data_IF_228367555691
#
_entry.id   IF_228367555691
#
_cell.length_a   1.000
_cell.length_b   1.000
_cell.length_c   1.000
_cell.angle_alpha   90.00
_cell.angle_beta   90.00
_cell.angle_gamma   90.00
#
_symmetry.space_group_name_H-M   'P 1'
#
loop_
_entity.id
_entity.type
_entity.pdbx_description
1 polymer ?
#
# COMPACT_ATOMS: atom_id res chain seq x y z
N UNK A 1 -22.00 9.86 -21.97
CA UNK A 1 -22.90 9.66 -20.66
C UNK A 1 -23.64 8.40 -20.95
N UNK A 2 -23.34 7.80 -19.36
CA UNK A 2 -23.87 6.63 -19.08
C UNK A 2 -24.92 6.88 -18.93
N UNK A 3 -26.02 5.59 -20.00
CA UNK A 3 -27.54 5.37 -19.66
C UNK A 3 -28.50 5.08 -18.21
N UNK A 4 -29.50 5.97 -17.99
CA UNK A 4 -30.11 5.25 -16.62
C UNK A 4 -30.71 3.64 -17.20
N UNK A 5 -30.25 3.00 -16.57
CA UNK A 5 -30.43 1.54 -16.33
C UNK A 5 -31.24 1.04 -15.04
N UNK A 6 -32.56 -0.04 -15.58
CA UNK A 6 -33.28 -0.20 -14.61
C UNK A 6 -32.61 -2.08 -14.18
N UNK A 7 -32.61 -1.88 -13.33
CA UNK A 7 -31.25 -3.00 -12.29
C UNK A 7 -32.17 -3.66 -11.10
N UNK A 8 -32.63 -5.40 -11.67
CA UNK A 8 -32.97 -6.08 -10.24
C UNK A 8 -32.57 -6.69 -9.79
N UNK A 9 -32.37 -6.42 -8.26
CA UNK A 9 -31.58 -7.46 -7.16
C UNK A 9 -32.98 -7.72 -5.98
N UNK A 10 -32.10 -8.60 -5.78
CA UNK A 10 -32.87 -9.59 -4.05
C UNK A 10 -32.60 -9.19 -3.11
N UNK A 11 -33.26 -8.49 -2.01
CA UNK A 11 -32.71 -8.11 -0.94
C UNK A 11 -33.77 -8.60 0.04
N UNK A 12 -33.11 -9.48 1.12
CA UNK A 12 -34.29 -10.36 2.31
C UNK A 12 -35.34 -10.82 1.73
N UNK A 13 -35.27 -11.38 0.49
CA UNK A 13 -35.77 -12.33 -0.23
C UNK A 13 -37.33 -11.73 -1.32
N UNK A 14 -37.41 -10.34 -1.01
CA UNK A 14 -37.85 -9.50 -1.85
C UNK A 14 -36.86 -8.74 -3.33
N UNK A 15 -37.83 -8.80 -4.68
CA UNK A 15 -37.38 -8.61 -5.82
C UNK A 15 -37.60 -6.44 -5.62
N UNK A 16 -36.80 -6.18 -6.24
CA UNK A 16 -36.61 -4.58 -5.55
C UNK A 16 -35.93 -4.31 -7.46
N UNK A 17 -36.71 -3.08 -7.95
CA UNK A 17 -35.97 -2.73 -9.57
C UNK A 17 -35.49 -1.15 -8.90
N UNK A 18 -33.99 -1.27 -9.51
CA UNK A 18 -33.60 0.30 -8.62
C UNK A 18 -32.87 0.56 -10.29
N UNK A 19 -33.42 1.87 -10.32
CA UNK A 19 -33.06 3.03 -11.68
C UNK A 19 -32.36 3.73 -10.89
N UNK A 20 -30.84 3.94 -12.33
CA UNK A 20 -29.64 4.33 -11.18
C UNK A 20 -28.96 4.80 -13.15
N UNK A 21 -27.56 5.09 -12.59
CA UNK A 21 -26.44 4.83 -13.50
C UNK A 21 -25.58 3.96 -13.24
N UNK A 22 -25.58 3.68 -11.85
CA UNK A 22 -24.58 2.25 -11.13
C UNK A 22 -24.34 1.13 -12.13
N UNK A 23 -23.45 0.18 -12.39
CA UNK A 23 -23.49 -1.05 -12.96
C UNK A 23 -24.25 -2.07 -11.83
N UNK A 24 -24.72 -2.70 -12.86
CA UNK A 24 -25.69 -4.25 -12.56
C UNK A 24 -24.93 -5.11 -11.78
N UNK A 25 -22.98 -5.05 -11.90
CA UNK A 25 -22.83 -6.31 -11.19
C UNK A 25 -22.43 -5.40 -9.56
N UNK A 26 -22.04 -3.88 -9.46
CA UNK A 26 -22.30 -3.36 -8.38
C UNK A 26 -23.20 -3.38 -7.73
N UNK A 27 -24.64 -3.11 -8.35
CA UNK A 27 -25.56 -3.26 -7.74
C UNK A 27 -25.82 -4.74 -6.72
N UNK A 28 -25.58 -5.27 -7.53
CA UNK A 28 -25.62 -7.03 -7.06
C UNK A 28 -24.70 -7.14 -5.84
N UNK A 29 -23.60 -6.39 -6.25
CA UNK A 29 -22.63 -6.77 -4.54
C UNK A 29 -23.06 -5.55 -3.45
N UNK A 30 -23.75 -4.68 -3.72
CA UNK A 30 -24.73 -4.31 -2.60
C UNK A 30 -25.28 -5.10 -1.93
N UNK A 31 -26.10 -5.49 -2.80
CA UNK A 31 -27.55 -6.59 -2.66
C UNK A 31 -26.98 -7.62 -1.72
N UNK A 32 -25.65 -8.41 -1.89
CA UNK A 32 -25.62 -9.17 -1.24
C UNK A 32 -24.62 -8.83 -0.22
N UNK A 33 -24.09 -7.98 -0.11
CA UNK A 33 -23.89 -7.32 1.16
C UNK A 33 -24.50 -7.14 2.13
N UNK A 34 -25.50 -6.38 2.02
CA UNK A 34 -26.96 -6.25 2.98
C UNK A 34 -27.52 -7.84 3.22
N UNK A 35 -27.72 -8.38 1.92
CA UNK A 35 -28.64 -10.18 2.42
C UNK A 35 -27.00 -10.69 3.79
N UNK A 36 -26.17 -10.44 3.44
CA UNK A 36 -25.08 -11.23 3.96
C UNK A 36 -24.93 -10.76 5.64
N UNK A 37 -25.36 -9.34 5.51
CA UNK A 37 -25.76 -8.41 6.95
C UNK A 37 -27.06 -9.07 7.56
N UNK A 38 -28.19 -9.37 7.06
CA UNK A 38 -29.26 -9.57 7.61
C UNK A 38 -29.13 -11.09 8.08
N UNK A 39 -28.73 -11.72 7.41
CA UNK A 39 -28.34 -13.31 7.84
C UNK A 39 -27.45 -13.57 9.28
N UNK A 40 -26.12 -12.63 9.41
CA UNK A 40 -25.42 -12.00 10.66
C UNK A 40 -26.13 -11.94 11.64
N UNK A 41 -27.07 -10.65 11.48
CA UNK A 41 -28.07 -10.37 12.50
C UNK A 41 -28.79 -11.51 13.19
N UNK A 42 -29.87 -12.67 12.26
CA UNK A 42 -30.40 -13.43 12.24
C UNK A 42 -29.52 -14.22 12.96
N UNK A 43 -28.40 -14.95 12.66
CA UNK A 43 -27.83 -16.24 13.82
C UNK A 43 -27.08 -15.42 14.81
N UNK A 44 -27.16 -14.04 14.71
CA UNK A 44 -26.30 -13.70 16.36
C UNK A 44 -26.89 -12.84 17.85
N UNK A 45 -27.99 -12.84 16.86
CA UNK A 45 -28.89 -12.68 17.91
C UNK A 45 -30.71 -13.12 17.65
N UNK A 46 -31.09 -13.10 18.40
CA UNK A 46 -32.29 -13.61 18.60
C UNK A 46 -33.47 -12.21 18.00
N UNK A 47 -32.92 -11.82 16.54
CA UNK A 47 -33.68 -10.91 15.98
C UNK A 47 -35.22 -11.59 15.68
N UNK A 48 -35.23 -12.49 15.64
CA UNK A 48 -36.81 -13.06 15.44
C UNK A 48 -37.76 -12.50 16.35
N UNK A 49 -37.48 -12.46 17.45
CA UNK A 49 -38.23 -11.62 18.60
C UNK A 49 -38.54 -10.16 18.73
N UNK A 50 -38.03 -9.65 17.73
CA UNK A 50 -37.81 -8.13 17.46
C UNK A 50 -39.19 -7.71 16.68
N UNK A 51 -39.69 -6.83 16.53
CA UNK A 51 -40.58 -5.92 15.54
C UNK A 51 -39.26 -5.98 14.06
N UNK A 52 -39.95 -5.90 13.00
CA UNK A 52 -39.51 -5.38 11.93
C UNK A 52 -38.99 -4.32 12.17
N UNK A 53 -39.19 -3.32 12.46
CA UNK A 53 -38.93 -1.76 12.62
C UNK A 53 -37.27 -2.11 13.22
N UNK A 54 -37.68 -2.59 14.87
CA UNK A 54 -36.55 -2.92 15.40
C UNK A 54 -35.33 -3.57 14.39
N UNK A 55 -35.96 -4.75 13.68
CA UNK A 55 -34.98 -5.46 13.38
C UNK A 55 -34.20 -4.62 11.97
N UNK A 56 -35.06 -3.72 10.92
CA UNK A 56 -34.32 -2.55 10.24
C UNK A 56 -33.03 -1.86 10.61
N UNK A 57 -33.63 -1.32 11.80
CA UNK A 57 -32.76 -0.23 12.84
C UNK A 57 -31.42 -1.16 12.94
N UNK A 58 -31.10 -1.98 13.35
CA UNK A 58 -30.19 -2.80 13.74
C UNK A 58 -29.82 -3.23 12.80
N UNK A 59 -30.21 -3.52 11.49
CA UNK A 59 -29.25 -4.02 10.10
C UNK A 59 -28.88 -2.26 9.64
N UNK A 60 -29.07 -1.13 10.16
CA UNK A 60 -28.72 0.05 9.23
C UNK A 60 -27.92 0.40 10.24
N UNK A 61 -27.52 0.04 11.93
CA UNK A 61 -26.65 0.47 12.54
C UNK A 61 -25.20 -0.45 12.17
N UNK A 62 -25.52 -1.84 12.06
CA UNK A 62 -24.37 -2.40 11.59
C UNK A 62 -23.83 -2.45 10.39
N UNK A 63 -24.78 -1.45 9.31
CA UNK A 63 -23.88 -0.98 7.90
C UNK A 63 -23.19 -0.24 8.08
N UNK A 64 -23.97 0.87 9.45
CA UNK A 64 -22.89 2.52 9.60
C UNK A 64 -21.73 2.17 10.69
N UNK A 65 -21.70 1.42 11.24
CA UNK A 65 -20.77 1.17 11.95
C UNK A 65 -19.91 0.20 10.99
N UNK A 66 -20.00 -1.04 10.09
CA UNK A 66 -19.01 -0.91 9.22
C UNK A 66 -18.57 -0.24 8.58
N UNK A 67 -19.28 0.84 7.66
CA UNK A 67 -18.94 1.86 6.87
C UNK A 67 -17.81 3.11 7.73
N UNK A 68 -18.02 3.20 9.04
CA UNK A 68 -16.93 3.86 10.06
C UNK A 68 -15.68 3.39 10.01
N UNK A 69 -15.66 2.18 10.51
CA UNK A 69 -14.57 1.04 11.03
C UNK A 69 -13.67 0.81 9.35
N UNK A 70 -14.31 0.66 8.19
CA UNK A 70 -13.67 1.07 7.16
C UNK A 70 -12.99 2.20 6.75
N UNK A 71 -13.75 3.45 7.08
CA UNK A 71 -13.39 4.88 7.00
C UNK A 71 -12.32 4.98 7.97
N UNK A 72 -12.31 4.53 9.32
CA UNK A 72 -11.31 4.65 10.14
C UNK A 72 -9.83 3.73 9.82
N UNK A 73 -9.91 2.70 9.26
CA UNK A 73 -8.64 2.20 8.65
C UNK A 73 -8.08 2.28 7.11
N UNK A 74 -9.22 3.23 6.20
CA UNK A 74 -8.37 3.62 5.44
C UNK A 74 -7.61 5.58 5.61
N UNK A 75 -8.20 5.94 6.99
CA UNK A 75 -7.48 7.13 7.72
C UNK A 75 -6.24 6.36 7.95
N UNK A 76 -6.41 5.11 9.53
CA UNK A 76 -5.07 4.75 9.18
C UNK A 76 -3.89 4.53 8.43
N UNK A 77 -4.31 4.17 6.67
CA UNK A 77 -3.85 3.29 5.93
C UNK A 77 -3.21 4.84 5.01
N UNK A 78 -3.70 5.66 5.13
CA UNK A 78 -3.24 6.73 4.57
C UNK A 78 -2.14 7.50 4.94
N UNK A 79 -1.99 7.50 6.43
CA UNK A 79 -1.32 7.97 7.56
C UNK A 79 0.15 7.06 6.83
N UNK A 80 -0.05 5.84 7.06
CA UNK A 80 0.96 4.70 7.40
C UNK A 80 1.37 4.82 5.77
N UNK A 81 1.09 5.53 5.05
CA UNK A 81 1.65 5.57 3.32
C UNK A 81 2.62 7.06 3.24
N UNK A 82 1.88 7.74 4.07
CA UNK A 82 2.89 9.22 4.29
C UNK A 82 3.95 9.10 4.94
N UNK A 83 3.89 8.17 5.70
CA UNK A 83 4.94 7.89 6.54
C UNK A 83 6.45 7.15 6.12
N UNK A 84 5.23 5.83 4.99
CA UNK A 84 6.68 4.99 4.03
C UNK A 84 7.47 5.84 3.02
N UNK A 85 6.43 7.04 2.62
CA UNK A 85 6.66 7.79 1.47
C UNK A 85 8.30 8.80 2.24
N UNK A 86 8.00 9.24 3.41
CA UNK A 86 9.41 9.86 3.54
C UNK A 86 10.06 9.38 3.79
N UNK A 87 9.85 7.60 4.92
CA UNK A 87 10.79 6.52 4.58
C UNK A 87 11.50 6.79 3.61
N UNK A 88 10.76 6.54 2.11
CA UNK A 88 11.55 6.34 1.33
C UNK A 88 12.19 7.43 0.38
N UNK A 89 11.96 8.96 0.34
CA UNK A 89 12.55 9.75 0.37
C UNK A 89 14.04 9.97 1.15
N UNK A 90 13.86 9.70 2.22
CA UNK A 90 15.41 9.64 3.04
C UNK A 90 15.99 8.75 2.53
N UNK A 91 15.78 7.31 2.10
CA UNK A 91 16.44 6.07 1.51
C UNK A 91 16.96 6.50 0.52
N UNK A 92 16.21 7.20 -0.76
CA UNK A 92 16.92 7.77 -1.66
C UNK A 92 18.01 8.79 -1.90
N UNK A 93 17.68 9.57 -1.06
CA UNK A 93 18.79 10.96 -0.51
C UNK A 93 20.29 9.89 -0.18
N UNK A 94 20.16 8.70 0.68
CA UNK A 94 21.04 8.20 1.54
C UNK A 94 21.88 7.76 0.38
N UNK A 95 21.28 6.68 -0.40
CA UNK A 95 21.63 5.79 -1.70
C UNK A 95 22.49 6.74 -2.31
N UNK A 96 22.17 7.65 -3.09
CA UNK A 96 22.46 9.02 -3.53
C UNK A 96 23.84 9.76 -3.13
N UNK A 97 23.67 9.63 -1.80
CA UNK A 97 24.88 10.11 -0.84
C UNK A 97 26.18 8.80 -1.21
N UNK A 98 25.80 7.41 -0.60
CA UNK A 98 26.61 6.46 -0.88
C UNK A 98 27.07 6.07 -2.39
N UNK A 99 26.14 6.25 -3.10
CA UNK A 99 26.83 6.25 -4.47
C UNK A 99 28.18 6.65 -4.68
N UNK A 100 27.85 8.34 -4.34
CA UNK A 100 28.92 9.35 -4.74
C UNK A 100 30.16 8.86 -3.76
N UNK A 101 29.73 8.21 -2.42
CA UNK A 101 31.08 8.17 -1.47
C UNK A 101 31.89 7.06 -2.33
N UNK A 102 31.10 5.86 -3.09
CA UNK A 102 31.71 5.03 -3.84
C UNK A 102 32.84 5.59 -4.98
N UNK A 103 31.65 6.16 -5.78
CA UNK A 103 32.89 6.65 -6.85
C UNK A 103 34.09 7.30 -6.28
N UNK A 104 33.91 8.48 -5.10
CA UNK A 104 35.13 9.13 -4.72
C UNK A 104 36.18 8.03 -4.39
N UNK A 105 35.75 7.29 -3.64
CA UNK A 105 36.22 6.60 -3.09
C UNK A 105 36.99 5.16 -3.68
N UNK A 106 36.35 5.24 -5.19
CA UNK A 106 36.94 4.45 -6.22
C UNK A 106 38.17 4.91 -6.99
N UNK A 107 38.05 6.44 -6.72
CA UNK A 107 38.72 7.81 -7.69
C UNK A 107 40.16 7.42 -7.04
N UNK A 108 39.87 7.35 -5.63
CA UNK A 108 41.17 7.58 -4.23
C UNK A 108 41.91 6.17 -4.34
N UNK A 109 41.41 5.36 -4.82
CA UNK A 109 41.74 3.77 -4.92
C UNK A 109 42.73 3.36 -6.14
N UNK A 110 42.23 4.10 -6.95
CA UNK A 110 43.38 4.52 -8.46
C UNK A 110 43.96 5.01 -8.30
N UNK A 111 44.07 6.08 -8.05
CA UNK A 111 44.93 7.08 -7.36
C UNK A 111 46.79 6.17 -6.56
N UNK A 112 45.83 5.73 -5.11
CA UNK A 112 46.84 5.11 -4.78
C UNK A 112 47.46 4.05 -5.66
N UNK A 113 46.56 3.24 -6.57
CA UNK A 113 47.06 1.94 -6.93
C UNK A 113 48.35 2.65 -7.72
N UNK A 114 47.78 4.07 -8.77
CA UNK A 114 48.91 4.63 -9.20
C UNK A 114 49.97 4.98 -8.60
N UNK A 115 50.12 5.15 -7.90
CA UNK A 115 51.37 6.16 -6.90
C UNK A 115 52.10 4.76 -6.25
N UNK A 116 51.39 3.51 -6.05
CA UNK A 116 52.07 2.60 -5.44
C UNK A 116 52.86 2.07 -6.51
N UNK A 117 52.43 1.87 -7.94
CA UNK A 117 53.14 1.41 -8.65
C UNK A 117 54.08 2.42 -9.31
N UNK A 118 54.15 3.65 -9.14
CA UNK A 118 55.17 4.62 -9.22
C UNK A 118 56.36 4.59 -7.99
N UNK A 119 56.23 4.12 -6.82
CA UNK A 119 56.84 4.25 -5.80
C UNK A 119 57.68 2.59 -5.70
N UNK A 120 57.23 1.46 -6.42
CA UNK A 120 57.87 0.38 -7.01
C UNK A 120 58.58 0.41 -7.74
N UNK A 121 58.43 0.84 -8.93
CA UNK A 121 59.78 1.60 -10.05
C UNK A 121 60.66 2.07 -9.31
N UNK A 122 60.68 3.48 -8.66
CA UNK A 122 61.78 4.29 -7.54
C UNK A 122 62.29 3.69 -7.36
N UNK A 123 62.30 2.35 -5.96
CA UNK A 123 62.25 1.36 -5.61
C UNK A 123 63.67 0.93 -6.66
N UNK A 124 62.82 0.16 -7.21
CA UNK A 124 63.49 -0.69 -8.23
C UNK A 124 64.83 -0.03 -8.94
N UNK A 125 64.55 0.95 -9.09
CA UNK A 125 65.31 1.82 -10.12
C UNK A 125 67.04 2.53 -8.96
N UNK A 126 66.73 2.46 -7.50
CA UNK A 126 67.51 2.82 -6.60
C UNK A 126 68.05 1.58 -6.23
N UNK A 127 67.60 0.49 -5.94
CA UNK A 127 68.32 -0.93 -5.84
C UNK A 127 68.83 -1.54 -7.22
N UNK A 128 68.72 -1.00 -8.10
CA UNK A 128 69.79 -1.54 -9.33
C UNK A 128 71.08 -0.63 -9.07
N UNK A 129 70.95 0.95 -8.83
CA UNK A 129 72.05 1.83 -8.75
C UNK A 129 72.83 1.14 -7.26
N UNK A 130 72.09 1.38 -6.11
CA UNK A 130 72.38 0.43 -5.21
C UNK A 130 73.64 -0.65 -5.38
N UNK A 131 73.36 -1.30 -6.88
CA UNK A 131 73.84 -2.56 -6.96
C UNK A 131 75.08 -2.71 -8.06
N UNK A 132 75.43 -1.09 -8.93
CA UNK A 132 75.82 -1.10 -9.26
C UNK A 132 76.96 0.00 -9.00
N UNK A 133 77.27 -0.15 -8.04
CA UNK A 133 78.27 0.68 -7.08
C UNK A 133 79.15 -0.15 -6.70
#
# INVERSE_FOLDING_TARGET
>A
MSAKTDIQVVIGGKVYTLSGYESEAYLQKIALYINNKMSELNESMNCKRLSSEMQKILLELKMADDYYKAKNQIDALEKDIEEKDKVEYDLKHELIAAQIRIEETLKEIENLKNENNELQKQIVKLETKAYHK
#
